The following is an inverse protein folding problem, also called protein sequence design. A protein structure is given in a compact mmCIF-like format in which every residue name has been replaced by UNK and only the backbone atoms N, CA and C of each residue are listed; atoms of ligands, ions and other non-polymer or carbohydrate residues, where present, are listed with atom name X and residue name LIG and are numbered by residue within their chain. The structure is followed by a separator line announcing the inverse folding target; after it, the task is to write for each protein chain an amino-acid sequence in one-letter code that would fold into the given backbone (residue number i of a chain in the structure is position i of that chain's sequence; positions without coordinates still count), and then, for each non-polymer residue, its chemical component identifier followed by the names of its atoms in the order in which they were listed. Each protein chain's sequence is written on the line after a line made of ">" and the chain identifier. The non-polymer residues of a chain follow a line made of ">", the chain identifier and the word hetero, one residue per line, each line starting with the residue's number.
data_IF_054452184936
#
_entry.id   IF_054452184936
#
_cell.length_a   1.000
_cell.length_b   1.000
_cell.length_c   1.000
_cell.angle_alpha   90.00
_cell.angle_beta   90.00
_cell.angle_gamma   90.00
#
_symmetry.space_group_name_H-M   'P 1'
#
loop_
_entity.id
_entity.type
_entity.pdbx_description
1 polymer ?
#
# COMPACT_ATOMS: atom_id res chain seq x y z
N UNK A 1 30.34 20.42 -14.90
CA UNK A 1 29.58 20.72 -12.96
C UNK A 1 28.66 21.53 -13.32
N UNK A 2 27.54 20.99 -13.44
CA UNK A 2 26.35 22.37 -13.40
C UNK A 2 26.24 22.89 -11.51
N UNK A 3 26.71 24.24 -11.61
CA UNK A 3 26.05 24.63 -10.50
C UNK A 3 24.86 24.15 -9.85
N UNK A 4 24.48 23.45 -8.64
CA UNK A 4 22.72 23.78 -8.33
C UNK A 4 22.93 25.13 -8.13
N UNK A 5 21.80 26.16 -8.05
CA UNK A 5 22.00 27.79 -7.59
C UNK A 5 21.22 27.29 -6.45
N UNK A 6 22.25 28.11 -5.83
CA UNK A 6 22.14 27.74 -4.18
C UNK A 6 20.89 28.60 -3.27
N UNK A 7 19.93 27.80 -3.28
CA UNK A 7 19.03 28.26 -2.38
C UNK A 7 19.24 29.48 -1.66
N UNK A 8 17.82 30.31 -1.83
CA UNK A 8 18.81 31.75 -0.45
C UNK A 8 18.28 31.40 0.53
N UNK A 9 18.55 32.38 1.65
CA UNK A 9 18.07 31.98 3.05
C UNK A 9 16.73 32.25 3.20
N UNK A 10 15.87 33.15 2.57
CA UNK A 10 14.38 32.85 2.72
C UNK A 10 13.83 31.02 2.83
N UNK A 11 14.31 31.22 1.22
CA UNK A 11 14.07 29.52 1.03
C UNK A 11 14.17 28.18 1.89
N UNK A 12 15.41 28.73 2.58
CA UNK A 12 15.63 27.53 3.27
C UNK A 12 14.51 27.49 4.74
N UNK A 13 14.68 28.94 5.29
CA UNK A 13 13.55 28.96 6.30
C UNK A 13 12.08 28.20 5.87
N UNK A 14 11.74 28.07 4.44
CA UNK A 14 10.55 27.92 4.44
C UNK A 14 10.45 26.25 4.29
N UNK A 15 11.84 25.88 3.89
CA UNK A 15 11.63 24.68 3.81
C UNK A 15 11.98 23.85 5.26
N UNK A 16 12.48 24.50 6.28
CA UNK A 16 12.82 24.37 7.18
C UNK A 16 11.23 24.18 8.56
N UNK A 17 10.24 25.28 7.98
CA UNK A 17 9.40 25.59 8.36
C UNK A 17 8.28 23.99 8.51
N UNK A 18 8.08 23.80 6.99
CA UNK A 18 7.82 22.53 6.28
C UNK A 18 7.98 21.16 6.97
N UNK A 19 9.50 21.21 7.05
CA UNK A 19 10.03 20.20 7.96
C UNK A 19 9.24 20.01 8.97
N UNK A 20 9.19 21.32 10.37
CA UNK A 20 8.87 21.13 11.84
C UNK A 20 7.49 20.60 11.65
N UNK A 21 6.66 21.17 10.45
CA UNK A 21 5.11 20.94 10.61
C UNK A 21 5.19 19.54 9.74
N UNK A 22 6.05 18.52 9.71
CA UNK A 22 6.12 17.49 9.07
C UNK A 22 5.88 17.06 8.01
N UNK A 23 5.47 17.88 6.95
CA UNK A 23 5.64 18.47 5.22
C UNK A 23 7.12 17.49 4.75
N UNK A 24 7.70 16.69 4.91
CA UNK A 24 9.25 16.35 4.42
C UNK A 24 8.69 16.26 2.66
N UNK A 25 7.77 15.56 1.81
CA UNK A 25 7.33 15.54 1.19
C UNK A 25 7.67 17.09 0.67
N UNK A 26 6.65 18.10 0.77
CA UNK A 26 6.71 19.33 0.48
C UNK A 26 7.91 20.04 0.52
N UNK A 27 8.46 19.63 1.28
CA UNK A 27 10.06 20.43 1.77
C UNK A 27 11.10 19.88 0.71
N UNK A 28 11.51 18.83 0.36
CA UNK A 28 11.82 18.10 -0.32
C UNK A 28 11.10 18.70 -2.17
N UNK A 29 10.30 18.36 -2.19
CA UNK A 29 9.85 18.97 -3.77
C UNK A 29 9.57 20.44 -4.30
N UNK A 30 10.00 20.83 -2.78
CA UNK A 30 10.21 22.85 -2.75
C UNK A 30 10.92 23.01 -3.24
N UNK A 31 12.15 22.14 -2.46
CA UNK A 31 14.10 22.74 -2.75
C UNK A 31 14.36 21.82 -4.16
N UNK A 32 13.58 21.33 -4.90
CA UNK A 32 13.81 20.60 -6.03
C UNK A 32 13.18 22.05 -7.41
N UNK A 33 12.10 22.58 -6.81
CA UNK A 33 11.16 23.55 -7.52
C UNK A 33 11.74 24.79 -7.77
N UNK A 34 12.60 24.98 -6.44
CA UNK A 34 13.42 26.42 -6.31
C UNK A 34 14.73 26.03 -7.41
N UNK A 35 15.20 24.90 -7.54
CA UNK A 35 16.99 24.43 -7.79
C UNK A 35 16.71 24.30 -8.94
N UNK A 36 15.15 24.35 -10.09
CA UNK A 36 15.58 24.04 -11.36
C UNK A 36 15.36 25.14 -11.91
N UNK A 37 16.14 25.75 -13.27
CA UNK A 37 16.25 27.17 -13.73
C UNK A 37 15.08 26.69 -14.28
N UNK A 38 14.34 25.72 -15.07
CA UNK A 38 13.08 25.71 -16.17
C UNK A 38 11.62 26.39 -15.43
N UNK A 39 11.83 25.63 -13.93
CA UNK A 39 10.42 26.03 -13.16
C UNK A 39 10.25 27.14 -12.98
N UNK A 40 10.97 28.36 -13.48
CA UNK A 40 10.26 29.55 -13.60
C UNK A 40 9.45 29.75 -14.58
N UNK A 41 9.71 29.02 -15.74
CA UNK A 41 8.34 29.25 -16.81
C UNK A 41 7.26 28.12 -16.54
N UNK A 42 7.30 27.32 -15.39
CA UNK A 42 5.84 26.86 -15.08
C UNK A 42 4.97 27.78 -14.18
N UNK A 43 3.25 27.88 -14.75
CA UNK A 43 2.43 27.85 -14.17
C UNK A 43 2.55 27.65 -12.58
N UNK A 44 2.35 28.90 -11.83
CA UNK A 44 2.60 28.86 -10.19
C UNK A 44 1.36 27.22 -10.12
N UNK A 45 0.03 27.29 -10.38
CA UNK A 45 -0.71 26.35 -9.88
C UNK A 45 0.26 24.95 -10.24
N UNK A 46 0.85 24.59 -11.34
CA UNK A 46 1.34 23.51 -11.55
C UNK A 46 2.55 23.32 -10.41
N UNK A 47 3.78 24.48 -9.94
CA UNK A 47 4.38 24.26 -9.09
C UNK A 47 3.92 23.54 -7.97
N UNK A 48 2.91 24.13 -7.48
CA UNK A 48 1.83 23.91 -6.31
C UNK A 48 1.62 22.55 -6.17
N UNK A 49 0.88 22.12 -7.52
CA UNK A 49 0.65 20.32 -7.79
C UNK A 49 1.34 19.78 -7.35
N UNK A 50 3.09 19.84 -8.20
CA UNK A 50 3.87 18.69 -7.88
C UNK A 50 4.04 19.08 -6.25
N UNK A 51 4.31 19.89 -5.49
CA UNK A 51 4.69 20.31 -4.28
C UNK A 51 3.44 19.45 -3.31
N UNK A 52 2.15 19.04 -3.66
CA UNK A 52 1.72 18.52 -2.64
C UNK A 52 1.14 17.36 -3.24
N UNK A 53 1.24 16.92 -4.39
CA UNK A 53 1.46 15.67 -4.76
C UNK A 53 2.65 15.11 -4.18
N UNK A 54 3.97 15.22 -3.99
CA UNK A 54 5.12 14.84 -3.52
C UNK A 54 4.71 14.08 -1.76
N UNK A 55 4.14 15.18 -1.26
CA UNK A 55 3.62 15.14 0.25
C UNK A 55 2.93 14.04 0.16
N UNK A 56 1.86 14.00 -0.36
CA UNK A 56 0.40 13.12 -0.74
C UNK A 56 0.78 11.85 -1.02
N UNK A 57 1.84 11.97 -2.02
CA UNK A 57 2.58 10.07 -2.47
C UNK A 57 3.44 9.73 -1.31
N UNK A 58 4.29 10.35 -0.46
CA UNK A 58 4.73 10.00 0.38
C UNK A 58 4.24 9.51 1.50
N UNK A 59 3.04 10.05 2.01
CA UNK A 59 1.94 10.04 2.96
C UNK A 59 1.59 8.47 2.59
N UNK A 60 0.85 8.84 1.39
CA UNK A 60 0.52 7.05 0.43
C UNK A 60 1.26 5.72 1.16
N UNK A 61 2.65 5.95 0.30
CA UNK A 61 3.43 5.20 0.14
C UNK A 61 4.36 4.55 1.52
N UNK A 62 4.12 5.83 2.70
CA UNK A 62 4.35 5.26 4.29
C UNK A 62 3.33 4.91 4.26
N UNK A 63 1.74 4.67 4.26
CA UNK A 63 0.29 4.11 4.90
C UNK A 63 0.56 3.21 4.52
N UNK A 64 0.61 2.55 3.54
CA UNK A 64 0.55 1.48 2.27
C UNK A 64 1.43 0.69 3.09
N UNK A 65 3.02 1.19 2.79
CA UNK A 65 4.07 0.31 3.44
C UNK A 65 3.93 -0.35 5.11
N UNK A 66 3.24 0.68 6.03
CA UNK A 66 2.71 0.26 7.18
C UNK A 66 1.78 -1.01 7.20
N UNK A 67 0.61 -0.95 6.03
CA UNK A 67 -0.45 -2.37 5.79
C UNK A 67 0.46 -3.39 5.59
N UNK A 68 1.24 -3.56 4.56
CA UNK A 68 1.86 -4.27 3.95
C UNK A 68 2.49 -4.86 4.80
N UNK A 69 3.18 -4.53 6.10
CA UNK A 69 4.06 -5.14 7.24
C UNK A 69 3.23 -5.83 7.97
N UNK A 70 2.30 -4.90 7.94
CA UNK A 70 1.33 -6.26 9.41
C UNK A 70 0.31 -6.73 8.55
N UNK A 71 0.28 -6.87 7.37
CA UNK A 71 -0.33 -7.77 6.62
C UNK A 71 0.10 -9.22 6.47
N UNK A 72 1.61 -9.79 7.08
CA UNK A 72 2.43 -10.85 7.12
C UNK A 72 2.39 -11.65 5.91
N UNK A 73 2.12 -10.91 4.47
CA UNK A 73 2.09 -11.66 3.22
C UNK A 73 3.46 -12.67 2.16
N UNK A 74 2.86 -13.44 2.04
CA UNK A 74 4.15 -15.03 1.73
C UNK A 74 4.44 -14.28 0.21
N UNK A 75 3.57 -13.64 -0.64
CA UNK A 75 4.26 -12.81 -1.69
C UNK A 75 3.99 -11.76 -1.64
N UNK A 76 4.63 -10.93 -1.69
CA UNK A 76 4.84 -9.08 -1.31
C UNK A 76 4.72 -8.64 -2.54
N UNK A 77 5.11 -9.31 -3.70
CA UNK A 77 5.24 -8.69 -4.65
C UNK A 77 4.37 -9.14 -5.64
N UNK A 78 3.40 -9.70 -4.82
CA UNK A 78 1.89 -10.55 -5.87
C UNK A 78 1.31 -9.69 -6.53
N UNK A 79 1.01 -9.46 -7.89
CA UNK A 79 0.23 -8.46 -8.37
C UNK A 79 -1.00 -9.06 -9.38
N UNK A 80 -2.24 -8.59 -9.49
CA UNK A 80 -3.17 -9.39 -10.18
C UNK A 80 -2.59 -9.05 -11.72
N UNK A 81 -2.07 -8.25 -12.35
CA UNK A 81 -1.25 -7.98 -13.65
C UNK A 81 -0.71 -9.10 -14.44
N UNK A 82 0.40 -9.39 -12.81
CA UNK A 82 0.92 -10.46 -13.72
C UNK A 82 0.21 -12.39 -13.39
N UNK A 83 -0.90 -12.16 -13.12
CA UNK A 83 -1.83 -13.55 -13.29
C UNK A 83 -1.76 -13.95 -15.02
N UNK A 84 -1.18 -14.95 -15.42
CA UNK A 84 -0.95 -15.53 -16.59
C UNK A 84 -2.70 -16.25 -16.72
N UNK A 85 -3.62 -15.83 -17.35
CA UNK A 85 -4.59 -16.50 -17.83
C UNK A 85 -4.71 -17.58 -19.25
N UNK A 86 -4.13 -18.81 -18.63
CA UNK A 86 -3.79 -19.81 -19.38
C UNK A 86 -5.72 -20.51 -19.66
N UNK A 87 -5.67 -21.10 -20.73
CA UNK A 87 -7.45 -22.15 -21.13
C UNK A 87 -7.23 -23.19 -19.84
N UNK A 88 -6.38 -23.80 -19.56
CA UNK A 88 -6.06 -24.36 -18.58
C UNK A 88 -6.36 -24.14 -17.26
N UNK A 89 -5.96 -23.50 -16.55
CA UNK A 89 -6.79 -22.70 -15.63
C UNK A 89 -7.88 -22.41 -15.24
N UNK A 90 -8.82 -22.33 -16.27
CA UNK A 90 -10.12 -21.84 -16.16
C UNK A 90 -10.61 -20.67 -15.25
N UNK A 91 -9.59 -19.81 -15.38
CA UNK A 91 -9.90 -18.50 -14.84
C UNK A 91 -9.98 -17.44 -15.60
N UNK A 92 -11.33 -17.06 -14.95
CA UNK A 92 -12.83 -16.28 -15.56
C UNK A 92 -11.49 -14.60 -15.00
N UNK A 93 -11.57 -14.11 -16.17
CA UNK A 93 -10.79 -12.63 -16.15
C UNK A 93 -11.76 -11.40 -15.97
N UNK A 94 -13.16 -11.52 -15.94
CA UNK A 94 -13.83 -10.46 -15.45
C UNK A 94 -14.16 -11.02 -13.71
N UNK A 95 -14.37 -12.32 -12.97
CA UNK A 95 -14.40 -12.43 -11.76
C UNK A 95 -12.66 -11.74 -11.22
N UNK A 96 -11.90 -11.97 -11.71
CA UNK A 96 -10.77 -11.79 -11.24
C UNK A 96 -11.19 -10.23 -10.74
N UNK A 97 -11.25 -9.17 -11.98
CA UNK A 97 -11.51 -8.13 -12.28
C UNK A 97 -12.55 -7.62 -11.39
N UNK A 98 -13.92 -8.27 -10.85
CA UNK A 98 -14.40 -7.75 -10.04
C UNK A 98 -13.86 -7.99 -8.47
N UNK A 99 -13.41 -9.14 -8.71
CA UNK A 99 -12.59 -9.33 -7.10
C UNK A 99 -11.55 -8.33 -6.72
N UNK A 100 -10.87 -7.79 -7.88
CA UNK A 100 -10.04 -6.79 -7.55
C UNK A 100 -10.62 -5.46 -6.87
N UNK A 101 -12.07 -5.51 -7.06
CA UNK A 101 -12.43 -3.87 -6.36
C UNK A 101 -12.86 -3.94 -5.09
N UNK A 102 -12.27 -5.20 -4.45
CA UNK A 102 -12.72 -5.50 -3.07
C UNK A 102 -14.36 -4.83 -2.70
N UNK A 103 -14.90 -4.68 -3.37
CA UNK A 103 -16.33 -4.23 -2.78
C UNK A 103 -17.18 -6.20 -2.42
N UNK A 104 -16.78 -6.90 -2.58
CA UNK A 104 -17.13 -8.14 -1.92
C UNK A 104 -16.50 -8.12 0.29
N UNK A 105 -15.60 -7.33 0.09
CA UNK A 105 -15.37 -7.15 1.35
C UNK A 105 -16.00 -6.54 1.94
N UNK A 106 -16.51 -5.66 1.51
CA UNK A 106 -17.20 -4.34 2.32
C UNK A 106 -18.99 -5.01 2.77
N UNK A 107 -19.08 -6.38 1.49
CA UNK A 107 -20.52 -7.22 1.32
C UNK A 107 -20.27 -8.31 2.61
N UNK A 108 -19.00 -8.13 3.04
CA UNK A 108 -19.22 -9.33 4.40
C UNK A 108 -19.08 -10.66 3.43
N UNK A 109 -18.83 -10.48 2.17
CA UNK A 109 -18.71 -12.05 1.52
C UNK A 109 -17.38 -13.02 1.68
N UNK A 110 -17.88 -14.13 1.73
CA UNK A 110 -16.50 -15.02 1.80
C UNK A 110 -16.00 -15.24 0.28
N UNK A 111 -14.31 -15.55 0.17
CA UNK A 111 -14.18 -15.99 -1.17
C UNK A 111 -13.11 -17.20 -0.95
N UNK A 112 -13.70 -18.42 -1.06
CA UNK A 112 -12.82 -19.62 -1.34
C UNK A 112 -12.14 -19.93 -2.85
N UNK A 113 -10.89 -19.76 -2.31
CA UNK A 113 -10.38 -20.31 -3.53
C UNK A 113 -9.55 -21.71 -3.77
N UNK A 114 -9.96 -22.68 -4.41
CA UNK A 114 -10.09 -24.03 -4.69
C UNK A 114 -9.03 -24.35 -6.23
N UNK A 115 -8.90 -25.40 -6.66
CA UNK A 115 -7.46 -26.13 -7.06
C UNK A 115 -6.67 -26.76 -6.70
N UNK A 116 -5.89 -27.01 -7.99
CA UNK A 116 -4.86 -28.18 -7.73
C UNK A 116 -3.24 -28.01 -6.74
N UNK A 117 -2.61 -28.20 -6.40
CA UNK A 117 -1.47 -28.03 -5.97
C UNK A 117 -0.45 -27.16 -6.88
N UNK A 118 0.20 -26.50 -6.87
CA UNK A 118 0.90 -25.52 -7.19
C UNK A 118 0.33 -24.70 -8.53
N UNK A 119 -1.07 -24.85 -8.56
CA UNK A 119 -1.82 -23.83 -9.20
C UNK A 119 -2.00 -22.21 -9.49
N UNK A 120 -1.06 -21.76 -8.53
CA UNK A 120 -0.91 -20.19 -7.85
C UNK A 120 -1.96 -19.62 -6.92
N UNK A 121 -2.85 -20.25 -6.42
CA UNK A 121 -4.10 -20.13 -5.49
C UNK A 121 -3.58 -19.13 -4.29
N UNK A 122 -2.38 -19.59 -3.70
CA UNK A 122 -1.46 -18.39 -2.43
C UNK A 122 -1.31 -17.35 -3.49
N UNK A 123 -0.93 -17.48 -4.50
CA UNK A 123 -0.26 -16.19 -5.35
C UNK A 123 -1.01 -15.42 -5.13
N UNK A 124 -2.30 -15.87 -5.75
CA UNK A 124 -3.73 -15.02 -6.46
C UNK A 124 -4.61 -14.51 -4.82
N UNK A 125 -4.40 -15.23 -3.91
CA UNK A 125 -4.99 -14.74 -2.27
C UNK A 125 -3.76 -13.58 -2.35
N UNK A 126 -2.51 -13.66 -2.23
CA UNK A 126 -1.85 -12.41 -1.87
C UNK A 126 -2.11 -11.16 -2.51
N UNK A 127 -2.01 -11.29 -4.11
CA UNK A 127 -2.68 -10.53 -5.08
C UNK A 127 -3.54 -9.28 -4.41
N UNK A 128 -4.36 -10.10 -4.80
CA UNK A 128 -6.18 -9.94 -3.79
C UNK A 128 -5.55 -9.17 -2.31
N UNK A 129 -5.10 -9.83 -1.75
CA UNK A 129 -4.86 -8.97 -0.54
C UNK A 129 -4.22 -7.50 -0.92
N UNK A 130 -3.18 -7.67 -1.45
CA UNK A 130 -2.45 -6.27 -1.79
C UNK A 130 -3.60 -5.56 -2.63
N UNK A 131 -4.29 -5.84 -3.28
CA UNK A 131 -5.52 -4.69 -4.07
C UNK A 131 -6.14 -4.07 -2.89
N UNK A 132 -6.71 -5.05 -2.04
CA UNK A 132 -7.54 -4.56 -0.52
C UNK A 132 -6.31 -3.67 0.56
N UNK A 133 -4.99 -3.81 0.42
CA UNK A 133 -4.44 -3.34 0.94
C UNK A 133 -3.87 -2.08 0.42
N UNK A 134 -3.83 -1.73 -1.07
CA UNK A 134 -4.12 -0.28 -1.79
C UNK A 134 -5.16 0.51 -1.43
N UNK A 135 -6.15 0.29 -0.93
CA UNK A 135 -7.45 0.51 -0.90
C UNK A 135 -7.43 0.90 0.57
N UNK A 136 -6.70 0.79 1.70
CA UNK A 136 -6.25 0.71 2.89
C UNK A 136 -7.19 -0.38 3.72
N UNK A 137 -7.97 -0.90 3.52
CA UNK A 137 -8.43 -2.34 3.95
C UNK A 137 -7.59 -2.77 4.96
N UNK A 138 -7.59 -3.43 6.04
CA UNK A 138 -6.62 -4.25 6.60
C UNK A 138 -6.55 -5.51 6.24
N UNK A 139 -5.63 -6.63 6.12
CA UNK A 139 -5.48 -8.09 5.48
C UNK A 139 -4.41 -8.69 6.10
N UNK A 140 -4.38 -9.81 6.94
CA UNK A 140 -3.74 -10.32 7.59
C UNK A 140 -3.58 -11.85 6.45
N UNK A 141 -2.24 -12.45 6.33
CA UNK A 141 -2.07 -13.60 5.55
C UNK A 141 -2.03 -14.43 6.75
N UNK A 142 -2.10 -15.95 7.34
CA UNK A 142 -2.32 -16.49 8.24
C UNK A 142 -2.03 -18.05 7.55
N UNK A 143 -1.06 -19.29 8.18
CA UNK A 143 -1.93 -20.61 7.67
C UNK A 143 -2.57 -20.86 8.91
N UNK A 144 -3.47 -21.69 8.63
CA UNK A 144 -4.29 -22.50 9.76
C UNK A 144 -3.84 -23.28 10.62
N UNK A 145 -2.62 -23.63 10.22
CA UNK A 145 -1.93 -24.60 11.30
C UNK A 145 -1.47 -23.50 12.72
N UNK A 146 -1.09 -22.16 11.86
CA UNK A 146 -0.59 -21.02 12.77
C UNK A 146 -1.79 -20.07 13.89
N UNK A 147 -3.04 -20.15 13.31
CA UNK A 147 -4.25 -19.86 13.89
C UNK A 147 -4.53 -20.52 14.54
N UNK A 148 -4.58 -22.19 14.36
CA UNK A 148 -4.74 -22.88 15.67
C UNK A 148 -3.68 -22.67 16.76
N UNK A 149 -2.61 -22.88 16.66
CA UNK A 149 -1.80 -21.83 17.39
C UNK A 149 -2.09 -20.58 18.49
N UNK A 150 -2.46 -19.61 17.88
CA UNK A 150 -2.70 -18.50 18.56
C UNK A 150 -3.51 -18.37 18.81
N UNK A 151 -4.92 -18.93 18.77
CA UNK A 151 -5.93 -19.30 19.30
C UNK A 151 -6.09 -20.26 20.48
N UNK A 152 -5.34 -21.50 20.55
CA UNK A 152 -4.75 -22.44 21.44
C UNK A 152 -4.19 -22.02 22.97
N UNK A 153 -3.28 -20.70 22.20
CA UNK A 153 -2.58 -20.16 23.70
C UNK A 153 -3.41 -18.32 24.13
N UNK A 154 -4.29 -17.90 23.73
CA UNK A 154 -5.13 -17.24 23.50
C UNK A 154 -6.42 -17.60 24.95
N UNK A 155 -6.39 -19.42 24.09
CA UNK A 155 -7.36 -19.85 25.26
C UNK A 155 -6.34 -20.07 26.47
N UNK A 156 -5.61 -20.82 26.80
CA UNK A 156 -4.60 -20.44 28.01
C UNK A 156 -4.15 -19.07 28.63
N UNK A 157 -4.53 -18.22 28.07
CA UNK A 157 -4.14 -16.84 28.93
C UNK A 157 -5.45 -16.26 29.13
N UNK A 158 -6.44 -16.72 29.01
CA UNK A 158 -7.57 -16.38 28.84
C UNK A 158 -7.91 -14.93 28.54
N UNK A 159 -7.69 -14.90 26.85
CA UNK A 159 -7.64 -13.77 26.07
C UNK A 159 -8.17 -14.13 24.97
N UNK A 160 -9.13 -15.31 24.96
CA UNK A 160 -9.57 -15.76 23.38
C UNK A 160 -10.44 -14.79 22.55
N UNK A 161 -11.31 -14.27 23.92
CA UNK A 161 -12.00 -13.15 23.39
C UNK A 161 -11.62 -12.27 22.25
N UNK A 162 -10.36 -11.53 23.20
CA UNK A 162 -9.42 -9.95 22.29
C UNK A 162 -8.84 -11.16 21.23
N UNK A 163 -8.20 -12.21 20.89
CA UNK A 163 -7.71 -12.24 20.03
C UNK A 163 -8.36 -12.44 18.52
N UNK A 164 -9.79 -13.67 18.93
CA UNK A 164 -10.30 -13.67 17.86
C UNK A 164 -11.22 -12.25 17.50
N UNK A 165 -11.14 -11.23 18.06
CA UNK A 165 -11.80 -9.97 17.23
C UNK A 165 -10.60 -9.70 16.65
N UNK A 166 -9.68 -10.09 17.00
CA UNK A 166 -8.37 -9.48 15.69
C UNK A 166 -8.45 -10.23 13.85
N UNK A 167 -9.74 -11.14 13.59
CA UNK A 167 -9.91 -12.14 12.85
C UNK A 167 -11.01 -11.68 12.53
N UNK A 168 -12.00 -10.99 13.02
CA UNK A 168 -13.41 -10.68 12.73
C UNK A 168 -13.36 -9.46 12.00
#
# INVERSE_FOLDING_TARGET
>A
MIDKPSLSIEDYEICNKLKSMRFSGMAEALEEVLADPNAELLPFREKIQRIVDAEWNLRYTKKLNCFIKKATLKYLAADLDDTIYHPERQLDTHIIEELSKCEWIEQGKNLVITGKTSSGKSYLANALCICALRQFKTARYIKVSQLINELSKAEKLDNYQEELSIYA
#
